data_IF_479391232409
#
_entry.id   IF_479391232409
#
_cell.length_a   1.000
_cell.length_b   1.000
_cell.length_c   1.000
_cell.angle_alpha   90.00
_cell.angle_beta   90.00
_cell.angle_gamma   90.00
#
_symmetry.space_group_name_H-M   'P 1'
#
loop_
_entity.id
_entity.type
_entity.pdbx_description
1 polymer ?
#
# COMPACT_ATOMS: atom_id res chain seq x y z
N UNK A 1 32.19 -11.02 -0.59
CA UNK A 1 32.10 -11.33 0.53
C UNK A 1 31.93 -10.81 1.86
N UNK A 2 32.97 -9.78 2.26
CA UNK A 2 32.88 -9.05 3.12
C UNK A 2 31.34 -7.67 2.69
N UNK A 3 31.18 -7.09 1.16
CA UNK A 3 30.11 -6.09 1.54
C UNK A 3 28.64 -6.74 2.11
N UNK A 4 28.66 -8.00 2.16
CA UNK A 4 26.94 -8.37 2.90
C UNK A 4 27.14 -8.20 4.03
N UNK A 5 27.96 -8.60 4.74
CA UNK A 5 28.29 -8.79 6.08
C UNK A 5 28.24 -7.32 6.58
N UNK A 6 29.34 -7.14 5.82
CA UNK A 6 29.45 -5.37 6.13
C UNK A 6 28.06 -4.28 5.85
N UNK A 7 27.45 -4.72 4.98
CA UNK A 7 26.03 -4.16 4.81
C UNK A 7 25.11 -4.35 5.75
N UNK A 8 24.88 -5.71 6.56
CA UNK A 8 24.24 -5.66 7.55
C UNK A 8 24.53 -4.59 8.89
N UNK A 9 25.82 -5.06 8.91
CA UNK A 9 26.45 -4.29 10.08
C UNK A 9 26.30 -2.91 9.77
N UNK A 10 26.59 -2.42 8.93
CA UNK A 10 26.48 -0.83 8.63
C UNK A 10 24.86 -0.16 8.96
N UNK A 11 23.92 -1.27 8.47
CA UNK A 11 22.26 -1.00 8.83
C UNK A 11 22.25 -1.24 10.07
N UNK A 12 23.10 -1.98 10.56
CA UNK A 12 22.57 -2.35 12.17
C UNK A 12 23.15 -0.78 13.48
N UNK A 13 24.40 -0.60 12.71
CA UNK A 13 24.85 0.47 13.31
C UNK A 13 24.39 2.16 13.15
N UNK A 14 24.09 2.21 11.89
CA UNK A 14 23.06 3.59 11.23
C UNK A 14 22.25 3.55 12.31
N UNK A 15 21.13 2.65 11.96
CA UNK A 15 20.19 2.51 12.78
C UNK A 15 20.17 2.69 14.52
N UNK A 16 21.28 2.55 15.12
CA UNK A 16 21.18 2.36 16.47
C UNK A 16 20.97 1.17 17.07
N UNK A 17 20.87 0.17 16.33
CA UNK A 17 19.66 -0.73 16.89
C UNK A 17 20.88 -2.04 17.01
N UNK A 18 20.39 -3.12 18.51
CA UNK A 18 21.26 -4.20 18.21
C UNK A 18 20.69 -5.11 17.17
N UNK A 19 21.42 -6.21 17.12
CA UNK A 19 21.24 -6.95 16.06
C UNK A 19 19.68 -7.96 16.35
N UNK A 20 19.40 -8.00 17.77
CA UNK A 20 18.31 -8.62 18.01
C UNK A 20 17.07 -7.78 17.46
N UNK A 21 17.41 -6.59 17.89
CA UNK A 21 16.52 -5.64 17.20
C UNK A 21 16.11 -5.00 15.97
N UNK A 22 17.02 -5.52 15.14
CA UNK A 22 17.25 -5.45 13.96
C UNK A 22 16.37 -6.85 13.25
N UNK A 23 16.32 -7.58 13.38
CA UNK A 23 15.62 -8.67 12.99
C UNK A 23 13.94 -8.69 13.51
N UNK A 24 13.73 -8.04 14.33
CA UNK A 24 12.46 -7.24 14.96
C UNK A 24 11.64 -6.71 13.91
N UNK A 25 12.54 -5.50 13.63
CA UNK A 25 11.77 -4.63 13.19
C UNK A 25 12.36 -4.83 11.70
N UNK A 26 12.92 -5.79 10.85
CA UNK A 26 13.01 -6.14 9.82
C UNK A 26 12.21 -7.00 9.13
N UNK A 27 12.25 -7.83 10.09
CA UNK A 27 11.08 -9.06 10.18
C UNK A 27 9.34 -8.00 9.86
N UNK A 28 8.98 -7.50 11.13
CA UNK A 28 7.82 -6.75 10.65
C UNK A 28 7.76 -5.71 9.82
N UNK A 29 8.90 -4.99 9.02
CA UNK A 29 8.47 -4.35 7.79
C UNK A 29 8.64 -5.05 6.56
N UNK A 30 8.89 -5.96 6.48
CA UNK A 30 8.87 -7.36 5.10
C UNK A 30 7.71 -8.12 5.44
N UNK A 31 6.78 -7.87 6.56
CA UNK A 31 5.78 -8.30 6.84
C UNK A 31 4.66 -7.23 5.87
N UNK A 32 4.68 -6.39 6.00
CA UNK A 32 3.45 -5.11 5.94
C UNK A 32 3.85 -5.22 4.50
N UNK A 33 5.38 -5.07 4.26
CA UNK A 33 5.49 -4.80 2.18
C UNK A 33 4.89 -5.95 1.84
N UNK A 34 5.11 -7.36 2.64
CA UNK A 34 4.43 -8.55 1.48
C UNK A 34 3.01 -8.33 1.89
N UNK A 35 2.27 -7.70 2.77
CA UNK A 35 1.04 -7.84 2.74
C UNK A 35 0.31 -6.60 1.84
N UNK A 36 0.91 -5.50 1.83
CA UNK A 36 0.59 -4.67 0.68
C UNK A 36 0.91 -5.09 -0.95
N UNK A 37 1.93 -5.90 -0.85
CA UNK A 37 2.45 -6.34 -2.31
C UNK A 37 1.82 -7.31 -2.40
N UNK A 38 0.80 -8.24 -2.07
CA UNK A 38 0.16 -9.28 -2.16
C UNK A 38 -1.51 -9.10 -2.19
N UNK A 39 -1.79 -8.05 -1.61
CA UNK A 39 -2.81 -7.08 -1.13
C UNK A 39 -3.71 -7.87 -0.30
N UNK A 40 -2.66 -8.29 0.70
CA UNK A 40 -3.73 -9.37 1.48
C UNK A 40 -3.90 -8.16 2.86
N UNK A 41 -4.78 -9.00 3.94
CA UNK A 41 -5.16 -8.13 4.93
C UNK A 41 -3.89 -8.64 5.67
N UNK A 42 -3.67 -8.31 6.67
CA UNK A 42 -2.48 -8.51 8.13
C UNK A 42 -3.25 -9.65 8.99
N UNK A 43 -4.27 -10.49 8.63
CA UNK A 43 -4.71 -11.69 8.81
C UNK A 43 -4.24 -12.93 8.18
N UNK A 44 -4.45 -12.24 7.10
CA UNK A 44 -4.58 -13.45 6.46
C UNK A 44 -2.77 -14.22 6.57
N UNK A 45 -3.06 -15.35 6.26
CA UNK A 45 -1.30 -16.01 6.73
C UNK A 45 -0.23 -15.99 6.07
N UNK A 46 -0.64 -15.37 4.30
CA UNK A 46 0.37 -15.34 3.52
C UNK A 46 1.51 -14.48 3.12
N UNK A 47 1.19 -13.32 3.73
CA UNK A 47 2.20 -12.37 4.05
C UNK A 47 3.08 -12.45 5.33
N UNK A 48 2.48 -13.74 6.09
CA UNK A 48 3.78 -14.35 7.52
C UNK A 48 4.05 -15.67 6.56
N UNK A 49 3.80 -16.21 5.41
CA UNK A 49 4.72 -17.56 5.37
C UNK A 49 5.46 -16.27 4.47
N UNK A 50 5.39 -15.36 3.44
CA UNK A 50 6.34 -14.87 2.95
C UNK A 50 7.39 -14.22 3.63
N UNK A 51 7.03 -14.35 4.61
CA UNK A 51 8.15 -13.41 5.44
C UNK A 51 9.42 -14.52 6.12
N UNK A 52 8.52 -15.71 6.38
CA UNK A 52 9.06 -17.40 7.39
C UNK A 52 9.91 -17.33 6.07
N UNK A 53 9.35 -17.63 4.74
CA UNK A 53 10.51 -18.32 3.32
C UNK A 53 11.55 -17.23 3.51
N UNK A 54 11.01 -15.83 3.24
CA UNK A 54 12.21 -15.04 3.35
C UNK A 54 13.54 -14.94 4.80
N UNK A 55 13.48 -15.03 5.58
CA UNK A 55 13.75 -15.10 6.63
C UNK A 55 15.00 -16.76 6.29
N UNK A 56 13.95 -18.11 6.19
CA UNK A 56 14.87 -18.80 5.76
C UNK A 56 16.05 -18.68 4.71
N UNK A 57 15.39 -17.98 4.17
CA UNK A 57 16.57 -17.83 2.44
C UNK A 57 17.96 -16.84 3.07
N UNK A 58 17.12 -16.07 3.74
CA UNK A 58 18.47 -15.22 4.51
C UNK A 58 19.66 -15.85 4.95
N UNK A 59 18.67 -17.02 5.78
CA UNK A 59 20.12 -17.92 6.97
C UNK A 59 20.64 -18.93 5.72
N UNK A 60 19.47 -19.31 5.04
CA UNK A 60 20.46 -20.13 3.54
C UNK A 60 21.55 -19.98 3.26
N UNK A 61 21.34 -18.56 2.56
CA UNK A 61 21.94 -17.96 1.70
C UNK A 61 23.57 -17.16 2.74
N UNK A 62 23.67 -17.13 3.85
CA UNK A 62 24.53 -16.59 4.90
C UNK A 62 24.97 -18.30 4.73
N UNK A 63 24.72 -19.16 5.17
CA UNK A 63 25.29 -20.33 5.57
C UNK A 63 26.10 -20.93 4.63
N UNK A 64 25.38 -20.41 3.23
CA UNK A 64 26.14 -21.37 2.03
C UNK A 64 27.55 -19.92 1.72
N UNK A 65 27.32 -18.91 1.68
CA UNK A 65 28.58 -17.59 1.81
C UNK A 65 29.52 -17.92 2.83
N UNK A 66 29.08 -18.37 4.24
CA UNK A 66 30.24 -18.78 4.83
C UNK A 66 31.03 -20.44 5.23
N UNK A 67 30.24 -21.09 4.15
CA UNK A 67 30.61 -22.36 3.71
C UNK A 67 30.41 -23.15 4.75
N UNK A 68 29.29 -23.14 5.86
CA UNK A 68 29.27 -23.13 7.28
C UNK A 68 28.01 -24.44 7.28
N UNK A 69 27.31 -24.78 6.00
CA UNK A 69 26.46 -26.25 6.41
C UNK A 69 26.65 -27.37 7.35
N UNK A 70 26.29 -26.85 8.35
CA UNK A 70 26.51 -27.76 9.46
C UNK A 70 25.57 -27.81 10.56
N UNK A 71 25.10 -28.83 11.51
CA UNK A 71 24.20 -29.20 12.23
C UNK A 71 24.35 -27.94 13.48
N UNK A 72 25.30 -27.58 13.97
CA UNK A 72 26.11 -26.54 15.23
C UNK A 72 25.04 -25.09 14.88
N UNK A 73 24.74 -25.07 13.39
CA UNK A 73 24.49 -23.62 13.17
C UNK A 73 22.42 -23.20 13.21
N UNK A 74 21.91 -24.53 13.09
CA UNK A 74 20.54 -24.66 13.04
C UNK A 74 20.27 -24.08 14.35
N UNK A 75 20.81 -23.73 15.93
CA UNK A 75 20.42 -23.33 17.08
C UNK A 75 20.50 -21.36 16.75
N UNK A 76 21.83 -21.34 16.14
CA UNK A 76 21.81 -19.62 16.37
C UNK A 76 21.06 -19.17 15.03
N UNK A 77 20.84 -19.84 13.97
CA UNK A 77 20.45 -19.23 12.88
C UNK A 77 18.47 -19.56 12.99
N UNK A 78 18.37 -20.33 13.77
CA UNK A 78 16.64 -20.67 14.75
C UNK A 78 16.47 -19.15 15.16
N UNK A 79 17.62 -18.75 16.16
CA UNK A 79 16.67 -17.86 17.19
C UNK A 79 16.81 -16.48 15.93
N UNK A 80 17.47 -16.37 14.99
CA UNK A 80 17.51 -15.07 13.98
C UNK A 80 15.99 -15.33 13.59
N UNK A 81 15.41 -16.67 12.98
CA UNK A 81 14.69 -16.64 12.24
C UNK A 81 12.70 -16.35 13.40
N UNK A 82 13.49 -16.83 14.20
CA UNK A 82 12.66 -16.84 15.58
C UNK A 82 11.88 -15.17 15.86
N UNK A 83 13.04 -14.07 15.89
CA UNK A 83 12.93 -13.05 16.32
C UNK A 83 12.62 -12.35 15.20
N UNK A 84 12.89 -12.91 13.95
CA UNK A 84 11.75 -11.99 13.04
C UNK A 84 10.70 -12.26 12.96
N UNK A 85 10.43 -13.64 12.72
CA UNK A 85 9.07 -14.05 12.73
C UNK A 85 8.16 -13.53 14.08
N UNK A 86 8.88 -13.31 14.69
CA UNK A 86 7.81 -13.51 16.47
C UNK A 86 6.78 -11.99 16.43
N UNK A 87 6.92 -10.37 16.31
CA UNK A 87 6.21 -9.59 15.74
C UNK A 87 4.94 -9.70 14.74
N UNK A 88 5.73 -10.50 13.35
CA UNK A 88 4.53 -10.97 12.16
C UNK A 88 3.58 -11.91 13.27
N UNK A 89 4.10 -13.06 14.04
CA UNK A 89 3.05 -13.97 14.25
C UNK A 89 1.97 -13.60 15.19
N UNK A 90 2.63 -12.42 16.54
CA UNK A 90 1.56 -11.87 17.26
C UNK A 90 0.34 -11.54 16.14
N UNK A 91 0.84 -10.18 15.09
CA UNK A 91 -0.18 -9.27 14.89
C UNK A 91 -1.05 -10.68 14.01
N UNK A 92 -0.70 -11.47 13.64
CA UNK A 92 -1.27 -12.50 12.55
C UNK A 92 -2.57 -12.85 13.79
N UNK A 93 -1.96 -13.59 14.92
CA UNK A 93 -2.73 -13.94 15.95
C UNK A 93 -3.68 -13.35 16.75
N UNK A 94 -3.55 -11.83 16.46
CA UNK A 94 -4.25 -10.61 16.99
C UNK A 94 -5.12 -10.72 15.94
N UNK A 95 -5.16 -10.45 15.11
CA UNK A 95 -5.99 -10.47 14.09
C UNK A 95 -7.03 -11.51 13.08
N UNK A 96 -6.57 -12.90 13.99
CA UNK A 96 -7.59 -13.77 13.78
C UNK A 96 -8.23 -13.84 15.44
N UNK A 97 -7.63 -13.63 16.20
CA UNK A 97 -8.44 -13.93 17.19
C UNK A 97 -9.28 -12.92 18.14
N UNK A 98 -9.02 -11.98 17.39
CA UNK A 98 -9.91 -10.20 17.36
C UNK A 98 -11.14 -10.45 16.63
N UNK A 99 -12.12 -11.06 17.14
CA UNK A 99 -13.95 -11.16 16.07
C UNK A 99 -13.54 -10.11 15.71
N UNK A 100 -13.67 -10.08 14.23
CA UNK A 100 -14.35 -8.95 13.49
C UNK A 100 -15.50 -8.26 14.02
N UNK A 101 -15.53 -7.19 14.79
CA UNK A 101 -16.90 -6.39 15.21
C UNK A 101 -17.24 -5.71 14.12
N UNK A 102 -17.18 -6.34 12.86
CA UNK A 102 -17.53 -5.60 11.61
C UNK A 102 -18.93 -6.27 11.32
N UNK A 103 -19.94 -6.61 12.61
CA UNK A 103 -21.52 -6.05 12.48
C UNK A 103 -22.03 -4.39 11.98
N UNK A 104 -20.74 -3.85 11.81
CA UNK A 104 -21.02 -2.34 11.46
C UNK A 104 -20.86 -2.03 9.60
N UNK A 105 -22.23 -2.52 9.16
CA UNK A 105 -21.96 -1.99 7.50
C UNK A 105 -21.09 -0.96 7.27
N UNK A 106 -20.66 -1.11 6.08
CA UNK A 106 -19.94 -0.39 5.03
C UNK A 106 -18.77 -0.16 4.65
N UNK A 107 -18.68 -0.47 3.35
CA UNK A 107 -17.21 -0.98 2.52
C UNK A 107 -16.60 0.28 3.14
N UNK A 108 -15.17 0.77 3.94
CA UNK A 108 -14.58 2.17 3.25
C UNK A 108 -13.65 2.10 1.91
N UNK A 109 -15.09 2.53 1.03
CA UNK A 109 -14.82 3.38 0.06
C UNK A 109 -13.83 4.83 0.43
N UNK A 110 -12.52 4.75 0.48
CA UNK A 110 -12.34 6.00 0.47
C UNK A 110 -12.50 6.72 -0.71
N UNK A 111 -13.56 7.55 -0.16
CA UNK A 111 -14.65 8.34 -0.76
C UNK A 111 -13.49 9.51 -0.93
N UNK A 112 -12.53 10.19 -1.26
CA UNK A 112 -12.01 11.40 -1.11
C UNK A 112 -13.22 12.20 -1.40
N UNK A 113 -13.33 12.81 -0.52
CA UNK A 113 -14.22 13.85 -0.80
C UNK A 113 -13.71 15.15 -1.71
N UNK A 114 -13.52 15.21 -2.82
CA UNK A 114 -13.99 16.12 -3.52
C UNK A 114 -15.17 16.86 -3.57
N UNK A 115 -15.37 18.35 -3.16
CA UNK A 115 -16.07 19.08 -2.94
C UNK A 115 -17.03 19.11 -4.50
N UNK A 116 -17.93 17.84 -4.13
CA UNK A 116 -19.35 18.09 -5.42
C UNK A 116 -19.75 19.28 -5.20
N UNK A 117 -19.84 20.42 -6.05
CA UNK A 117 -20.94 21.45 -5.96
C UNK A 117 -22.21 20.73 -6.03
N UNK A 118 -23.67 21.42 -5.44
CA UNK A 118 -24.70 20.55 -5.50
C UNK A 118 -25.05 21.21 -6.77
N UNK A 119 -25.12 20.09 -7.69
CA UNK A 119 -26.42 19.30 -8.70
C UNK A 119 -27.85 19.83 -8.21
N UNK A 120 -28.28 21.10 -9.18
CA UNK A 120 -29.41 21.18 -8.86
C UNK A 120 -30.53 20.32 -9.50
N UNK A 121 -31.39 19.63 -8.37
CA UNK A 121 -32.43 18.50 -9.10
C UNK A 121 -33.45 19.20 -9.29
N UNK A 122 -33.19 19.00 -11.32
CA UNK A 122 -34.71 19.25 -12.11
C UNK A 122 -34.65 18.24 -12.80
N UNK A 123 -35.80 17.24 -12.57
CA UNK A 123 -36.08 16.14 -13.35
C UNK A 123 -36.67 16.89 -14.40
N UNK A 124 -36.98 16.33 -15.71
CA UNK A 124 -37.42 16.24 -16.68
C UNK A 124 -36.92 15.61 -17.63
N UNK A 125 -37.32 14.38 -18.54
CA UNK A 125 -37.15 14.38 -19.93
C UNK A 125 -35.86 13.49 -20.04
N UNK A 126 -36.08 12.49 -20.94
CA UNK A 126 -35.54 11.56 -22.64
C UNK A 126 -34.23 10.77 -22.57
N UNK A 127 -34.65 9.61 -22.40
CA UNK A 127 -34.03 8.44 -23.22
C UNK A 127 -33.55 9.04 -24.24
N UNK A 128 -32.45 9.01 -24.73
CA UNK A 128 -31.68 9.28 -25.71
C UNK A 128 -30.69 8.12 -26.09
N UNK A 129 -31.03 7.33 -26.97
CA UNK A 129 -30.04 6.33 -27.60
C UNK A 129 -29.38 6.62 -27.92
N UNK A 130 -27.63 6.70 -27.97
CA UNK A 130 -26.13 6.95 -28.42
C UNK A 130 -26.34 5.91 -29.83
N UNK A 131 -26.57 6.99 -31.01
CA UNK A 131 -26.79 6.09 -32.04
C UNK A 131 -25.39 7.17 -32.69
N UNK A 132 -24.51 6.87 -33.02
CA UNK A 132 -22.75 6.73 -33.21
C UNK A 132 -22.95 7.46 -33.98
N UNK A 133 -23.23 9.12 -33.94
CA UNK A 133 -22.85 9.58 -35.65
C UNK A 133 -21.66 10.39 -35.73
N UNK A 134 -20.94 9.95 -36.78
CA UNK A 134 -19.56 10.24 -37.38
C UNK A 134 -19.19 11.86 -36.91
N UNK A 135 -18.25 12.18 -36.80
CA UNK A 135 -18.10 13.58 -36.32
C UNK A 135 -17.45 14.21 -37.66
N UNK A 136 -17.85 14.82 -38.19
CA UNK A 136 -17.37 15.64 -39.49
C UNK A 136 -15.98 16.48 -38.98
N UNK A 137 -14.98 16.14 -40.14
CA UNK A 137 -13.94 16.62 -39.94
C UNK A 137 -14.20 18.31 -39.70
N UNK A 138 -13.68 18.95 -38.90
CA UNK A 138 -13.30 20.50 -38.57
C UNK A 138 -12.41 21.06 -39.19
N UNK A 139 -13.13 21.35 -40.72
CA UNK A 139 -12.65 22.69 -41.86
C UNK A 139 -12.94 23.87 -41.02
N UNK A 140 -12.29 25.10 -40.76
CA UNK A 140 -13.02 26.32 -39.95
C UNK A 140 -12.02 26.94 -39.26
N UNK A 141 -11.63 27.81 -40.29
CA UNK A 141 -10.61 28.92 -40.21
C UNK A 141 -10.91 29.98 -38.46
N UNK A 142 -9.52 30.22 -38.27
CA UNK A 142 -8.94 30.97 -37.32
C UNK A 142 -9.25 32.31 -36.81
N UNK A 143 -10.98 33.04 -37.38
CA UNK A 143 -11.06 34.49 -37.34
C UNK A 143 -12.20 34.84 -36.92
N UNK A 144 -13.35 34.08 -35.82
CA UNK A 144 -14.56 34.42 -35.58
C UNK A 144 -14.18 34.85 -34.29
N UNK A 145 -13.50 35.75 -33.82
CA UNK A 145 -13.53 36.08 -32.31
C UNK A 145 -14.44 36.95 -31.86
N UNK A 146 -15.68 37.09 -32.90
CA UNK A 146 -16.24 38.32 -32.84
C UNK A 146 -18.10 38.46 -31.85
N UNK A 147 -17.72 36.90 -31.85
CA UNK A 147 -19.25 36.31 -30.65
C UNK A 147 -19.09 36.14 -29.73
N UNK A 148 -18.21 36.65 -28.82
CA UNK A 148 -18.30 36.82 -27.11
C UNK A 148 -18.58 37.98 -26.65
N UNK A 149 -20.11 37.97 -26.15
CA UNK A 149 -21.14 38.75 -25.64
C UNK A 149 -20.64 38.88 -24.31
N UNK A 150 -20.25 40.30 -23.65
CA UNK A 150 -19.83 40.13 -22.38
C UNK A 150 -21.25 39.90 -21.03
N UNK A 151 -20.72 39.08 -20.27
CA UNK A 151 -21.79 38.76 -19.53
C UNK A 151 -21.92 39.83 -18.33
N UNK A 152 -23.14 40.39 -17.93
CA UNK A 152 -23.75 41.09 -17.04
C UNK A 152 -22.88 40.87 -15.65
N UNK A 153 -22.37 41.74 -14.81
CA UNK A 153 -21.64 41.68 -13.69
C UNK A 153 -22.48 41.13 -12.85
N UNK A 154 -22.75 40.54 -11.66
CA UNK A 154 -23.37 39.75 -10.68
C UNK A 154 -23.53 40.60 -9.96
N UNK A 155 -23.88 41.46 -9.23
CA UNK A 155 -23.85 42.30 -7.64
C UNK A 155 -24.08 41.31 -6.65
N UNK A 156 -22.99 40.88 -5.72
CA UNK A 156 -23.22 39.80 -4.63
C UNK A 156 -23.26 41.14 -3.71
N UNK A 157 -24.79 40.75 -2.84
CA UNK A 157 -25.02 41.58 -1.61
C UNK A 157 -24.66 40.92 -0.23
N UNK A 158 -23.60 41.22 0.20
CA UNK A 158 -23.61 40.73 1.98
C UNK A 158 -24.19 40.87 2.40
N UNK A 159 -25.14 40.29 3.60
CA UNK A 159 -25.98 40.35 4.70
C UNK A 159 -25.12 40.26 6.00
N UNK A 160 -24.77 40.69 6.56
CA UNK A 160 -23.74 40.53 8.32
C UNK A 160 -25.58 39.98 9.10
#
# INVERSE_FOLDING_TARGET
METWVTGKALVAEWAGLDRDGLHILLGLLAFLVAAIALRRPLSNPLPWVAVLILCIADEMVSAWLDGTFGFGIVNTSGRDVGLAVAAPTLILLLGRLVPSRAGARGGTSIRILLPVPPANRRRDADVIDAEFTEIPAIEGDANDLTRLRPMPAVKVAARF
#
